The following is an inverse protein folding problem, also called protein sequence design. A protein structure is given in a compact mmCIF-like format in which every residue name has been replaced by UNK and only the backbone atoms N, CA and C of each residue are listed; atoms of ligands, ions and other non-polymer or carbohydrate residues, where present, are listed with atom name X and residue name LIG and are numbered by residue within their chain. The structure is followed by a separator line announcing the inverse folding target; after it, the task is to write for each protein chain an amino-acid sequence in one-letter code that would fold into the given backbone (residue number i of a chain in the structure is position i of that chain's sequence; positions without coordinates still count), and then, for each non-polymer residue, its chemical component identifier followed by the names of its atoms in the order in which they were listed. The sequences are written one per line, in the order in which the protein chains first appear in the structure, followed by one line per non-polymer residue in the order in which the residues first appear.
data_IF_582627489647
#
_entry.id   IF_582627489647
#
_cell.length_a   1.000
_cell.length_b   1.000
_cell.length_c   1.000
_cell.angle_alpha   90.00
_cell.angle_beta   90.00
_cell.angle_gamma   90.00
#
_symmetry.space_group_name_H-M   'P 1'
#
loop_
_entity.id
_entity.type
_entity.pdbx_description
1 polymer ?
#
# COMPACT_ATOMS: atom_id res chain seq x y z
N UNK A 1 -20.12 -2.44 8.60
CA UNK A 1 -19.45 -0.91 9.11
C UNK A 1 -17.99 -1.08 10.40
N UNK A 2 -18.28 -1.94 11.33
CA UNK A 2 -17.15 -1.81 12.52
C UNK A 2 -15.90 -3.08 11.92
N UNK A 3 -16.94 -4.43 11.32
CA UNK A 3 -15.83 -5.66 10.92
C UNK A 3 -14.99 -4.59 9.82
N UNK A 4 -15.40 -3.93 8.93
CA UNK A 4 -14.55 -3.19 7.78
C UNK A 4 -13.64 -1.78 8.01
N UNK A 5 -13.61 -1.35 9.44
CA UNK A 5 -12.78 -0.66 10.16
C UNK A 5 -12.08 -1.33 11.23
N UNK A 6 -12.49 -2.75 11.76
CA UNK A 6 -10.86 -3.68 12.02
C UNK A 6 -10.33 -3.99 11.38
N UNK A 7 -10.88 -4.81 9.57
CA UNK A 7 -9.75 -4.87 8.87
C UNK A 7 -9.12 -3.42 8.35
N UNK A 8 -9.50 -2.67 8.52
CA UNK A 8 -8.42 -1.41 7.73
C UNK A 8 -7.54 -1.00 8.87
N UNK A 9 -7.83 -1.16 10.29
CA UNK A 9 -6.78 -0.98 11.29
C UNK A 9 -5.27 -1.94 11.62
N UNK A 10 -6.10 -3.56 11.03
CA UNK A 10 -5.65 -4.54 10.82
C UNK A 10 -4.39 -4.03 9.77
N UNK A 11 -4.92 -3.82 8.71
CA UNK A 11 -4.15 -3.45 7.72
C UNK A 11 -3.22 -2.21 7.81
N UNK A 12 -3.33 -1.61 8.40
CA UNK A 12 -2.67 -0.19 9.21
C UNK A 12 -1.59 -0.97 10.08
N UNK A 13 -2.02 -1.77 10.70
CA UNK A 13 -0.48 -2.02 11.78
C UNK A 13 0.30 -3.17 11.13
N UNK A 14 -0.47 -3.86 10.03
CA UNK A 14 0.77 -4.43 9.05
C UNK A 14 1.87 -3.35 8.73
N UNK A 15 1.07 -2.82 8.10
CA UNK A 15 2.02 -1.82 6.71
C UNK A 15 2.62 -0.94 7.64
N UNK A 16 2.65 -0.68 9.44
CA UNK A 16 2.96 0.42 9.54
C UNK A 16 5.01 -0.71 10.46
N UNK A 17 4.36 -2.00 10.60
CA UNK A 17 5.55 -2.97 10.65
C UNK A 17 6.09 -3.28 9.80
N UNK A 18 5.65 -3.34 8.69
CA UNK A 18 6.69 -3.64 7.24
C UNK A 18 7.57 -2.23 7.01
N UNK A 19 7.25 -1.16 7.31
CA UNK A 19 7.81 0.34 7.25
C UNK A 19 8.94 0.55 7.99
N UNK A 20 8.64 -0.13 9.40
CA UNK A 20 9.78 -0.57 10.17
C UNK A 20 10.66 -1.16 10.34
N UNK A 21 10.29 -2.35 9.58
CA UNK A 21 11.53 -3.52 9.62
C UNK A 21 12.24 -3.19 8.12
N UNK A 22 11.52 -2.48 6.69
CA UNK A 22 11.89 -1.90 6.01
C UNK A 22 12.80 -0.54 5.96
N UNK A 23 13.32 0.08 6.78
CA UNK A 23 14.00 0.92 7.38
C UNK A 23 14.82 0.56 8.58
N UNK A 24 14.83 -0.60 9.07
CA UNK A 24 15.58 -1.30 9.61
C UNK A 24 16.78 -2.09 8.80
N UNK A 25 16.31 -2.79 7.72
CA UNK A 25 17.13 -3.54 7.04
C UNK A 25 17.59 -2.26 5.53
N UNK A 26 16.94 -1.08 5.34
CA UNK A 26 17.32 -0.46 4.60
C UNK A 26 18.74 0.45 4.80
N UNK A 27 19.01 0.56 6.03
CA UNK A 27 20.21 1.36 6.62
C UNK A 27 21.40 0.49 6.66
N UNK A 28 20.99 -1.37 6.84
CA UNK A 28 22.68 -1.94 6.06
C UNK A 28 23.65 -1.62 5.52
N UNK A 29 23.33 -2.05 3.81
CA UNK A 29 24.11 -1.67 2.90
C UNK A 29 23.14 -1.49 1.76
N UNK A 30 24.71 -1.41 0.80
CA UNK A 30 23.42 -0.58 -1.08
C UNK A 30 22.64 -1.35 -1.68
N UNK A 31 23.26 -2.68 -1.69
CA UNK A 31 22.09 -3.92 -1.86
C UNK A 31 20.66 -4.14 -1.62
N UNK A 32 20.39 -3.58 0.07
CA UNK A 32 19.41 -4.21 0.66
C UNK A 32 18.36 -2.65 0.49
N UNK A 33 19.11 -1.58 0.14
CA UNK A 33 18.25 -0.47 -0.61
C UNK A 33 17.53 -0.91 -1.36
N UNK A 34 18.15 -1.16 -3.05
CA UNK A 34 17.83 -1.30 -4.17
C UNK A 34 16.31 -2.81 -4.11
N UNK A 35 16.98 -3.57 -3.36
CA UNK A 35 15.65 -4.58 -2.97
C UNK A 35 14.57 -4.14 -2.49
N UNK A 36 14.58 -3.22 -1.13
CA UNK A 36 13.74 -3.08 -0.53
C UNK A 36 12.89 -1.85 -1.11
N UNK A 37 13.02 -0.57 -2.23
CA UNK A 37 13.18 -0.22 -3.08
C UNK A 37 11.49 -0.68 -3.99
N UNK A 38 12.29 -2.13 -4.60
CA UNK A 38 11.86 -3.19 -5.74
C UNK A 38 10.64 -3.66 -4.86
N UNK A 39 10.80 -3.85 -3.92
CA UNK A 39 9.49 -4.80 -3.01
C UNK A 39 8.52 -3.44 -2.62
N UNK A 40 8.31 -2.41 -1.89
CA UNK A 40 7.42 -1.41 -2.44
C UNK A 40 7.20 -1.04 -3.67
N UNK A 41 7.92 -1.01 -4.80
CA UNK A 41 7.04 -0.84 -5.80
C UNK A 41 6.49 -1.92 -6.59
N UNK A 42 6.53 -2.97 -6.12
CA UNK A 42 5.85 -4.31 -6.31
C UNK A 42 4.11 -4.17 -5.83
N UNK A 43 4.75 -3.74 -4.38
CA UNK A 43 3.76 -3.87 -3.23
C UNK A 43 2.43 -2.45 -3.67
N UNK A 44 3.04 -1.86 -3.98
CA UNK A 44 1.91 -0.43 -4.45
C UNK A 44 1.38 -0.88 -5.70
N UNK A 45 2.13 -1.35 -6.72
CA UNK A 45 2.09 -1.46 -7.84
C UNK A 45 0.79 -2.51 -7.89
N UNK A 46 0.92 -3.71 -7.14
CA UNK A 46 -0.02 -4.88 -7.49
C UNK A 46 -1.51 -4.35 -6.62
N UNK A 47 -1.46 -3.53 -5.74
CA UNK A 47 -2.47 -3.10 -4.47
C UNK A 47 -3.17 -2.07 -5.70
N UNK A 48 -2.52 -1.45 -6.34
CA UNK A 48 -3.29 -0.64 -7.37
C UNK A 48 -3.83 -1.11 -8.43
N UNK A 49 -3.38 -1.93 -9.16
CA UNK A 49 -3.99 -2.59 -10.09
C UNK A 49 -4.88 -3.46 -10.06
N UNK A 50 -4.89 -4.10 -8.59
CA UNK A 50 -5.95 -4.57 -8.09
C UNK A 50 -7.64 -3.71 -7.66
N UNK A 51 -7.04 -2.55 -7.08
CA UNK A 51 -7.67 -1.44 -6.89
C UNK A 51 -8.61 -0.99 -8.38
N UNK A 52 -7.69 -0.69 -9.66
CA UNK A 52 -8.49 -0.52 -10.74
C UNK A 52 -9.53 -1.60 -10.93
N UNK A 53 -8.96 -2.74 -11.00
CA UNK A 53 -9.93 -3.73 -11.53
C UNK A 53 -11.28 -4.03 -10.77
N UNK A 54 -11.22 -4.28 -9.78
CA UNK A 54 -12.41 -3.82 -8.41
C UNK A 54 -12.81 -2.55 -9.02
N UNK A 55 -12.81 -1.59 -9.06
CA UNK A 55 -13.11 0.07 -9.24
C UNK A 55 -14.09 -0.34 -10.95
N UNK A 56 -13.68 -1.26 -12.10
CA UNK A 56 -14.06 -1.65 -13.06
C UNK A 56 -15.14 -2.57 -12.79
N UNK A 57 -15.16 -3.55 -12.26
CA UNK A 57 -16.35 -4.60 -12.23
C UNK A 57 -17.20 -4.09 -10.92
N UNK A 58 -16.94 -3.08 -10.61
CA UNK A 58 -18.23 -2.54 -9.45
C UNK A 58 -18.43 -1.28 -9.95
N UNK A 59 -18.38 -0.69 -11.33
CA UNK A 59 -18.63 0.52 -12.03
C UNK A 59 -17.89 1.89 -10.35
N UNK A 60 -17.28 1.84 -9.80
CA UNK A 60 -17.11 2.67 -8.62
C UNK A 60 -15.28 2.99 -9.00
N UNK A 61 -15.30 4.37 -9.75
CA UNK A 61 -13.98 4.83 -9.97
C UNK A 61 -13.75 5.68 -9.41
N UNK A 62 -14.66 6.46 -8.86
CA UNK A 62 -14.66 7.69 -7.87
C UNK A 62 -13.63 6.91 -6.37
N UNK A 63 -13.96 5.90 -6.10
CA UNK A 63 -13.46 5.03 -5.04
C UNK A 63 -12.14 5.04 -5.23
N UNK A 64 -11.75 4.43 -6.52
CA UNK A 64 -10.46 4.28 -6.75
C UNK A 64 -9.27 5.64 -6.96
N UNK A 65 -10.00 6.38 -7.45
CA UNK A 65 -9.56 7.97 -7.62
C UNK A 65 -9.37 8.09 -6.27
N UNK A 66 -10.04 8.18 -5.49
CA UNK A 66 -9.92 8.32 -3.78
C UNK A 66 -8.43 8.06 -3.05
N UNK A 67 -8.50 6.29 -3.65
CA UNK A 67 -7.39 5.64 -3.13
C UNK A 67 -6.00 6.03 -3.62
N UNK A 68 -6.18 6.28 -4.98
CA UNK A 68 -5.07 6.84 -6.07
C UNK A 68 -4.34 8.07 -4.99
N UNK A 69 -5.50 9.00 -4.99
CA UNK A 69 -4.80 10.09 -4.43
C UNK A 69 -4.28 10.25 -2.99
N UNK A 70 -5.18 9.81 -2.19
CA UNK A 70 -4.47 9.37 -0.76
C UNK A 70 -3.21 8.66 -0.66
N UNK A 71 -2.38 7.84 -1.71
CA UNK A 71 -1.81 7.29 -1.77
C UNK A 71 -0.50 7.62 -2.23
N UNK A 72 -0.85 8.93 -3.52
CA UNK A 72 0.16 9.84 -4.03
C UNK A 72 0.45 11.49 -2.68
N UNK A 73 -0.13 11.58 -2.31
CA UNK A 73 -0.46 12.67 -1.72
C UNK A 73 -0.49 12.57 -0.10
N UNK A 74 -1.10 11.69 0.81
CA UNK A 74 -0.99 10.94 1.81
C UNK A 74 -2.27 11.94 2.60
N UNK A 75 -2.95 12.68 1.89
CA UNK A 75 -4.13 13.80 2.10
C UNK A 75 -5.24 13.32 1.60
#
# INVERSE_FOLDING_TARGET
MEEMRKRFEEVSKILRHTIDISFAEYAKDKKAKDEIVKLWQSTINDFLQYAIKMSEKHQAKDLYKSIARALIFGK
#
